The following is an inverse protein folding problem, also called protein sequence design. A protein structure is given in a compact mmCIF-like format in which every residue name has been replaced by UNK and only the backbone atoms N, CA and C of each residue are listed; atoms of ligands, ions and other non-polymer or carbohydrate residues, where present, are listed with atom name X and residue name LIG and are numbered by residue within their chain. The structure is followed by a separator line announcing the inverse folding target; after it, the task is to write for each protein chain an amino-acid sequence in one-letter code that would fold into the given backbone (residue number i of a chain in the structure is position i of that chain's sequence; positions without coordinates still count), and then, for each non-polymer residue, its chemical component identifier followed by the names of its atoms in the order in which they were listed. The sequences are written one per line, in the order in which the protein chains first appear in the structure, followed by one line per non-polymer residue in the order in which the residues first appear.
data_IF_826065945346
#
_entry.id   IF_826065945346
#
_cell.length_a   1.000
_cell.length_b   1.000
_cell.length_c   1.000
_cell.angle_alpha   90.00
_cell.angle_beta   90.00
_cell.angle_gamma   90.00
#
_symmetry.space_group_name_H-M   'P 1'
#
loop_
_entity.id
_entity.type
_entity.pdbx_description
1 polymer ?
#
# COMPACT_ATOMS: atom_id res chain seq x y z
N UNK A 1 -21.41 23.41 -10.51
CA UNK A 1 -21.72 22.60 -9.47
C UNK A 1 -20.17 22.25 -8.89
N UNK A 2 -19.69 22.01 -7.39
CA UNK A 2 -18.15 21.69 -7.34
C UNK A 2 -18.87 20.46 -7.91
N UNK A 3 -17.21 19.76 -8.60
CA UNK A 3 -17.77 18.23 -9.11
C UNK A 3 -16.67 17.13 -8.21
N UNK A 4 -16.57 17.61 -7.06
CA UNK A 4 -15.74 17.15 -6.01
C UNK A 4 -16.72 16.49 -4.78
N UNK A 5 -15.84 15.23 -4.32
CA UNK A 5 -17.13 14.75 -3.45
C UNK A 5 -15.33 14.44 -2.44
N UNK A 6 -15.47 14.09 -1.23
CA UNK A 6 -14.83 13.52 -0.14
C UNK A 6 -15.37 12.32 0.36
N UNK A 7 -14.52 11.71 0.82
CA UNK A 7 -14.92 10.19 1.09
C UNK A 7 -13.92 10.08 2.53
N UNK A 8 -14.26 10.61 3.56
CA UNK A 8 -14.16 11.07 4.81
C UNK A 8 -14.02 9.51 5.61
N UNK A 9 -12.86 8.79 5.97
CA UNK A 9 -13.24 7.53 7.06
C UNK A 9 -13.11 7.85 8.66
N UNK A 10 -14.42 7.99 9.12
CA UNK A 10 -14.69 8.04 10.69
C UNK A 10 -13.56 7.02 11.42
N UNK A 11 -13.85 5.92 10.92
CA UNK A 11 -13.36 4.88 11.63
C UNK A 11 -11.49 4.84 12.05
N UNK A 12 -11.23 6.00 11.36
CA UNK A 12 -9.88 5.61 11.47
C UNK A 12 -9.12 6.06 13.06
N UNK A 13 -9.05 4.86 13.23
CA UNK A 13 -9.10 4.61 14.89
C UNK A 13 -7.44 5.59 15.49
N UNK A 14 -6.98 6.13 14.84
CA UNK A 14 -5.92 6.54 15.42
C UNK A 14 -6.32 8.32 15.75
N UNK A 15 -5.83 8.20 17.04
CA UNK A 15 -6.24 10.15 17.59
C UNK A 15 -6.04 11.14 16.64
N UNK A 16 -5.02 10.63 15.46
CA UNK A 16 -4.84 11.83 14.93
C UNK A 16 -6.00 12.05 14.01
N UNK A 17 -6.49 10.92 13.64
CA UNK A 17 -7.93 10.99 12.39
C UNK A 17 -9.03 11.56 13.14
N UNK A 18 -9.12 10.86 14.46
CA UNK A 18 -10.46 12.12 15.33
C UNK A 18 -10.14 13.41 15.55
N UNK A 19 -9.06 13.75 16.03
CA UNK A 19 -8.66 15.32 15.72
C UNK A 19 -8.54 16.24 14.49
N UNK A 20 -7.92 15.37 13.54
CA UNK A 20 -8.23 15.67 12.26
C UNK A 20 -9.61 16.03 11.56
N UNK A 21 -10.11 15.13 11.61
CA UNK A 21 -11.95 15.49 11.25
C UNK A 21 -12.64 16.71 10.95
N UNK A 22 -12.86 17.27 11.88
CA UNK A 22 -13.12 19.03 11.84
C UNK A 22 -12.30 19.46 11.19
N UNK A 23 -11.60 19.61 10.78
CA UNK A 23 -10.38 20.43 9.71
C UNK A 23 -10.57 20.10 8.40
N UNK A 24 -10.87 18.62 8.29
CA UNK A 24 -11.35 17.95 6.80
C UNK A 24 -12.58 18.04 7.24
N UNK A 25 -13.73 18.73 7.53
CA UNK A 25 -15.12 18.84 7.45
C UNK A 25 -14.88 20.49 7.41
N UNK A 26 -14.41 21.27 7.91
CA UNK A 26 -14.17 22.37 7.66
C UNK A 26 -13.56 22.91 6.03
N UNK A 27 -12.90 22.20 5.43
CA UNK A 27 -11.61 22.24 3.84
C UNK A 27 -12.95 22.04 3.32
N UNK A 28 -13.64 20.91 3.69
CA UNK A 28 -14.55 20.27 2.42
C UNK A 28 -16.19 20.89 2.66
N UNK A 29 -16.40 22.11 3.23
CA UNK A 29 -17.97 22.78 3.24
C UNK A 29 -18.51 23.14 2.22
N UNK A 30 -17.86 22.91 1.35
CA UNK A 30 -18.71 24.02 0.12
C UNK A 30 -18.53 22.22 -0.91
N UNK A 31 -18.18 21.19 -0.62
CA UNK A 31 -18.02 19.90 -0.98
C UNK A 31 -19.00 18.55 -0.91
N UNK A 32 -19.03 18.01 -1.45
CA UNK A 32 -20.04 16.68 -1.07
C UNK A 32 -18.95 15.98 -0.39
N UNK A 33 -19.94 15.66 0.87
CA UNK A 33 -18.73 14.71 2.21
C UNK A 33 -19.52 13.54 2.26
N UNK A 34 -19.17 12.41 1.91
CA UNK A 34 -19.55 11.11 2.39
C UNK A 34 -18.77 10.22 3.04
N UNK A 35 -19.37 10.02 4.00
CA UNK A 35 -18.25 8.94 5.42
C UNK A 35 -18.67 7.89 5.27
N UNK A 36 -17.84 6.90 5.62
CA UNK A 36 -17.53 5.77 5.45
C UNK A 36 -17.85 4.90 7.07
N UNK A 37 -19.14 3.76 7.10
CA UNK A 37 -19.02 3.63 8.52
C UNK A 37 -18.61 2.25 8.57
N UNK A 38 -17.72 1.22 7.43
CA UNK A 38 -17.09 0.16 7.67
C UNK A 38 -15.86 -0.51 6.51
N UNK A 39 -15.12 -1.10 6.71
CA UNK A 39 -13.83 -1.60 5.59
C UNK A 39 -14.95 -2.19 4.34
N UNK A 40 -14.53 -1.49 2.95
CA UNK A 40 -14.36 -2.10 1.92
C UNK A 40 -15.36 -1.01 1.06
N UNK A 41 -15.91 0.05 2.22
CA UNK A 41 -17.34 1.27 1.78
C UNK A 41 -16.75 2.37 1.06
N UNK A 42 -15.28 2.61 1.14
CA UNK A 42 -14.77 3.88 0.42
C UNK A 42 -14.48 3.37 -1.07
N UNK A 43 -14.63 2.17 -1.25
CA UNK A 43 -14.49 1.70 -3.03
C UNK A 43 -16.29 2.02 -3.60
N UNK A 44 -16.57 1.31 -2.63
CA UNK A 44 -18.60 1.50 -3.15
C UNK A 44 -18.67 2.74 -3.63
N UNK A 45 -18.42 3.71 -2.36
CA UNK A 45 -18.90 5.50 -2.30
C UNK A 45 -17.96 5.53 -3.53
N UNK A 46 -16.77 5.53 -3.81
CA UNK A 46 -15.83 5.98 -4.56
C UNK A 46 -16.36 5.80 -6.52
N UNK A 47 -16.61 4.66 -6.71
CA UNK A 47 -17.45 3.97 -7.67
C UNK A 47 -18.78 4.94 -7.76
N UNK A 48 -19.62 4.93 -7.02
CA UNK A 48 -20.77 5.36 -7.29
C UNK A 48 -20.62 7.10 -7.39
N UNK A 49 -19.53 8.00 -6.93
CA UNK A 49 -19.45 9.04 -6.84
C UNK A 49 -19.04 8.99 -8.74
N UNK A 50 -17.85 7.98 -9.19
CA UNK A 50 -17.42 7.90 -11.12
C UNK A 50 -18.84 8.31 -11.07
N UNK A 51 -19.62 7.11 -11.35
CA UNK A 51 -20.98 7.11 -11.75
C UNK A 51 -21.77 8.19 -12.01
N UNK A 52 -21.87 8.68 -10.74
CA UNK A 52 -22.56 9.75 -10.59
C UNK A 52 -21.63 11.51 -11.62
N UNK A 53 -20.55 11.29 -12.19
CA UNK A 53 -20.11 12.52 -12.87
C UNK A 53 -18.79 12.91 -11.85
N UNK A 54 -19.08 13.07 -10.37
CA UNK A 54 -17.25 13.56 -10.06
C UNK A 54 -16.37 13.32 -10.71
N UNK A 55 -15.48 14.43 -10.56
CA UNK A 55 -14.34 14.55 -11.28
C UNK A 55 -13.25 14.27 -10.26
N UNK A 56 -13.46 15.05 -8.96
CA UNK A 56 -12.23 14.63 -8.20
C UNK A 56 -13.07 14.05 -7.06
N UNK A 57 -12.01 12.58 -6.65
CA UNK A 57 -12.76 12.21 -5.79
C UNK A 57 -12.02 12.11 -4.33
N UNK A 58 -11.97 13.12 -3.39
CA UNK A 58 -10.70 12.87 -2.50
C UNK A 58 -10.64 11.92 -1.17
N UNK A 59 -9.70 11.32 -1.02
CA UNK A 59 -9.84 10.28 0.01
C UNK A 59 -9.36 10.98 0.97
N UNK A 60 -10.08 10.83 2.59
CA UNK A 60 -9.34 11.67 3.72
C UNK A 60 -9.55 10.59 4.64
N UNK A 61 -8.33 9.90 5.27
CA UNK A 61 -8.20 8.75 5.51
C UNK A 61 -6.24 8.34 5.80
N UNK A 62 -6.25 7.21 6.05
CA UNK A 62 -4.94 6.51 5.89
C UNK A 62 -5.10 5.18 4.57
N UNK A 63 -3.68 4.84 4.59
CA UNK A 63 -3.42 4.43 3.50
C UNK A 63 -4.72 3.13 2.92
N UNK A 64 -5.18 2.47 4.06
CA UNK A 64 -6.45 1.58 3.42
C UNK A 64 -7.88 2.36 3.25
N UNK A 65 -8.09 3.78 3.17
CA UNK A 65 -8.83 4.44 2.91
C UNK A 65 -8.35 4.66 1.39
N UNK A 66 -7.27 5.18 1.29
CA UNK A 66 -6.64 5.32 0.06
C UNK A 66 -7.11 4.55 -1.19
N UNK A 67 -6.45 3.58 -0.92
CA UNK A 67 -6.47 2.04 -1.58
C UNK A 67 -7.74 1.31 -1.85
N UNK A 68 -8.93 1.36 -1.22
CA UNK A 68 -10.62 1.21 -1.17
C UNK A 68 -10.88 2.42 -2.17
N UNK A 69 -10.33 3.97 -2.07
CA UNK A 69 -10.67 4.80 -2.76
C UNK A 69 -10.49 4.69 -4.63
N UNK A 70 -8.95 4.23 -4.52
CA UNK A 70 -8.17 4.28 -5.62
C UNK A 70 -8.80 2.74 -6.45
N UNK A 71 -9.12 1.98 -5.96
CA UNK A 71 -9.70 0.72 -6.37
C UNK A 71 -11.13 0.78 -6.83
N UNK A 72 -11.98 1.83 -6.27
CA UNK A 72 -13.62 2.36 -6.36
C UNK A 72 -13.54 3.03 -8.15
N UNK A 73 -12.11 4.04 -8.44
CA UNK A 73 -11.81 4.67 -9.40
C UNK A 73 -10.98 4.29 -10.68
N UNK A 74 -10.43 3.14 -10.44
CA UNK A 74 -9.67 2.55 -11.34
C UNK A 74 -10.27 2.00 -12.43
N UNK A 75 -10.09 2.45 -13.81
CA UNK A 75 -10.39 2.34 -15.15
C UNK A 75 -11.08 3.83 -15.56
N UNK A 76 -11.33 5.03 -14.76
CA UNK A 76 -12.14 5.78 -15.09
C UNK A 76 -10.97 7.27 -14.63
N UNK A 77 -11.37 8.27 -15.05
CA UNK A 77 -10.88 9.72 -15.82
C UNK A 77 -11.05 10.44 -14.31
N UNK A 78 -11.69 10.01 -13.33
CA UNK A 78 -11.46 10.66 -12.23
C UNK A 78 -10.21 10.87 -10.95
N UNK A 79 -10.09 12.20 -10.55
CA UNK A 79 -8.81 12.42 -10.14
C UNK A 79 -8.60 11.80 -9.27
N UNK A 80 -7.96 11.21 -8.14
CA UNK A 80 -7.69 11.08 -6.44
C UNK A 80 -7.14 12.54 -5.71
N UNK A 81 -7.61 12.64 -5.21
CA UNK A 81 -7.22 13.69 -4.23
C UNK A 81 -6.76 13.59 -2.69
N UNK A 82 -5.89 13.71 -1.69
CA UNK A 82 -5.80 13.26 -0.55
C UNK A 82 -5.78 14.19 0.53
N UNK A 83 -6.07 13.74 1.12
CA UNK A 83 -6.40 14.54 2.98
C UNK A 83 -5.63 13.46 3.93
N UNK A 84 -4.34 13.36 3.77
CA UNK A 84 -3.65 12.44 4.74
C UNK A 84 -3.54 12.48 6.12
N UNK A 85 -5.03 11.86 6.66
CA UNK A 85 -5.20 11.74 8.12
C UNK A 85 -4.78 10.63 8.90
N UNK A 86 -4.41 9.78 8.17
CA UNK A 86 -3.52 8.11 8.77
C UNK A 86 -2.75 8.26 9.50
N UNK A 87 -2.24 7.39 10.55
CA UNK A 87 -0.97 7.54 11.01
C UNK A 87 0.09 7.66 10.37
N UNK A 88 0.27 6.48 9.51
CA UNK A 88 1.68 6.26 8.57
C UNK A 88 1.75 7.13 7.32
N UNK A 89 0.53 7.07 6.41
CA UNK A 89 0.21 7.86 5.02
C UNK A 89 1.19 7.99 4.10
N UNK A 90 1.75 6.55 4.09
CA UNK A 90 3.10 6.39 2.87
C UNK A 90 2.84 6.97 1.44
N UNK A 91 1.70 6.57 1.05
CA UNK A 91 1.37 6.71 -0.48
C UNK A 91 1.63 8.54 -0.86
N UNK A 92 0.64 9.06 0.04
CA UNK A 92 0.97 10.51 0.74
C UNK A 92 2.32 10.84 0.76
N UNK A 93 3.31 10.16 1.31
CA UNK A 93 4.52 10.65 1.55
C UNK A 93 5.66 10.47 0.58
N UNK A 94 5.07 9.51 -0.22
CA UNK A 94 5.81 9.30 -1.42
C UNK A 94 5.68 10.16 -2.93
N UNK A 95 4.13 10.81 -2.39
CA UNK A 95 3.74 11.81 -4.12
C UNK A 95 4.61 12.99 -3.27
N UNK A 96 5.29 13.02 -2.41
CA UNK A 96 5.42 14.41 -1.34
C UNK A 96 4.87 15.65 -1.02
N UNK A 97 3.58 14.51 -0.68
CA UNK A 97 2.56 16.29 0.01
C UNK A 97 3.05 16.11 1.58
N UNK A 98 2.60 17.09 2.08
CA UNK A 98 2.61 17.68 3.44
C UNK A 98 1.86 16.89 4.32
N UNK A 99 2.16 15.94 4.96
CA UNK A 99 1.43 15.29 5.40
C UNK A 99 0.75 15.96 6.78
N UNK A 100 1.74 16.58 7.63
CA UNK A 100 1.11 17.02 8.47
C UNK A 100 0.65 18.66 8.42
N UNK A 101 0.22 18.71 7.02
CA UNK A 101 -0.51 20.35 6.74
C UNK A 101 -2.04 20.26 5.65
N UNK A 102 -2.97 19.76 6.04
CA UNK A 102 -4.13 19.76 5.37
C UNK A 102 -4.84 20.56 4.85
N UNK A 103 -4.11 22.07 5.38
CA UNK A 103 -4.69 23.26 4.43
C UNK A 103 -3.81 22.93 3.19
N UNK A 104 -2.53 23.16 2.84
CA UNK A 104 -1.72 22.69 1.99
C UNK A 104 -1.97 21.84 1.23
N UNK A 105 -2.47 20.26 1.68
CA UNK A 105 -3.09 19.43 0.51
C UNK A 105 -4.49 20.04 0.10
N UNK A 106 -5.06 20.32 0.65
CA UNK A 106 -6.25 20.86 0.28
C UNK A 106 -6.24 22.17 -0.92
N UNK A 107 -5.24 23.13 -0.83
CA UNK A 107 -4.80 24.12 -1.80
C UNK A 107 -3.80 23.08 -3.00
N UNK A 108 -3.68 22.00 -2.73
CA UNK A 108 -2.79 20.80 -4.05
C UNK A 108 -4.07 20.47 -4.62
N UNK A 109 -5.25 19.97 -4.02
CA UNK A 109 -6.33 19.12 -4.59
C UNK A 109 -7.07 20.30 -5.51
N UNK A 110 -7.38 21.46 -4.74
CA UNK A 110 -8.09 22.51 -5.65
C UNK A 110 -7.31 23.21 -7.03
N UNK A 111 -5.75 23.50 -6.48
CA UNK A 111 -5.11 24.20 -7.44
C UNK A 111 -5.31 23.50 -9.01
N UNK A 112 -5.74 22.31 -9.26
CA UNK A 112 -5.94 21.36 -10.63
C UNK A 112 -4.14 20.69 -10.84
N UNK A 113 -3.30 21.13 -10.24
CA UNK A 113 -2.02 20.38 -10.40
C UNK A 113 -2.21 18.47 -10.09
N UNK A 114 -2.22 17.86 -11.23
CA UNK A 114 -2.17 16.67 -11.57
C UNK A 114 -1.09 15.73 -11.79
N UNK A 115 -0.63 14.58 -11.77
CA UNK A 115 0.39 13.81 -11.92
C UNK A 115 -0.29 12.59 -12.09
N UNK A 116 0.29 11.93 -12.81
CA UNK A 116 0.11 10.63 -13.48
C UNK A 116 0.22 9.70 -13.05
N UNK A 117 0.37 8.61 -12.23
CA UNK A 117 0.70 7.30 -11.89
C UNK A 117 0.01 6.23 -12.38
N UNK A 118 1.89 5.05 -11.92
CA UNK A 118 0.79 4.06 -12.11
C UNK A 118 0.14 3.53 -11.02
N UNK A 119 -0.91 2.49 -12.06
CA UNK A 119 -1.80 1.58 -11.00
C UNK A 119 -1.62 0.39 -11.31
N UNK A 120 -0.42 -0.14 -10.19
CA UNK A 120 -0.44 -1.69 -10.62
C UNK A 120 -1.76 -2.31 -9.88
N UNK A 121 -1.63 -3.84 -10.66
CA UNK A 121 -2.65 -4.93 -9.80
C UNK A 121 -1.97 -6.32 -9.61
N UNK A 122 -3.10 -6.93 -8.84
CA UNK A 122 -2.34 -8.15 -8.47
C UNK A 122 -3.79 -9.10 -8.75
N UNK A 123 -3.91 -9.79 -9.29
CA UNK A 123 -5.28 -10.46 -9.67
C UNK A 123 -6.19 -9.75 -9.73
N UNK A 124 -6.42 -8.66 -10.61
CA UNK A 124 -6.99 -7.73 -10.57
C UNK A 124 -7.60 -6.55 -9.67
N UNK A 125 -7.10 -6.87 -8.51
CA UNK A 125 -7.08 -5.88 -7.10
C UNK A 125 -5.94 -5.12 -7.11
N UNK A 126 -5.88 -3.67 -7.28
CA UNK A 126 -4.91 -2.10 -7.20
C UNK A 126 -4.74 -2.25 -5.68
N UNK A 127 -3.13 -1.83 -6.32
CA UNK A 127 -2.42 -1.36 -5.06
C UNK A 127 -1.43 0.04 -5.35
N UNK A 128 -1.41 0.44 -4.53
CA UNK A 128 -0.77 2.04 -4.48
C UNK A 128 1.14 2.24 -4.49
N UNK A 129 1.24 1.28 -3.35
CA UNK A 129 2.49 1.34 -2.81
C UNK A 129 2.96 0.15 -2.95
N UNK A 130 2.74 -1.20 -2.14
CA UNK A 130 3.67 -2.10 -2.03
C UNK A 130 2.66 -3.12 -2.07
N UNK A 131 2.99 -4.62 -2.53
CA UNK A 131 2.75 -6.06 -2.10
C UNK A 131 3.78 -6.96 -1.75
N UNK A 132 3.43 -7.51 -1.00
CA UNK A 132 4.28 -8.89 -0.65
C UNK A 132 3.81 -9.99 -0.31
N UNK A 133 4.39 -10.72 -0.43
CA UNK A 133 4.03 -12.56 -0.89
C UNK A 133 5.16 -13.44 -0.08
N UNK A 134 4.50 -13.90 1.01
CA UNK A 134 5.20 -14.77 1.96
C UNK A 134 4.90 -14.19 3.32
N UNK A 135 6.38 -13.12 3.96
CA UNK A 135 6.47 -12.95 5.26
C UNK A 135 5.31 -11.93 5.93
N UNK A 136 5.68 -10.66 4.92
CA UNK A 136 5.05 -9.57 5.64
C UNK A 136 3.24 -10.14 5.30
N UNK A 137 2.50 -10.90 4.21
CA UNK A 137 1.22 -11.11 4.60
C UNK A 137 1.09 -11.73 5.46
N UNK A 138 2.30 -12.70 6.44
CA UNK A 138 1.43 -13.63 7.04
C UNK A 138 1.61 -13.21 8.10
N UNK A 139 2.69 -11.69 8.65
CA UNK A 139 2.59 -11.20 9.59
C UNK A 139 1.28 -10.34 9.51
N UNK A 140 0.51 -9.77 8.39
CA UNK A 140 -0.74 -9.16 8.53
C UNK A 140 -1.52 -10.11 9.07
N UNK A 141 -1.65 -10.82 8.77
CA UNK A 141 -2.85 -12.02 8.85
C UNK A 141 -2.63 -12.62 9.95
N UNK A 142 -1.29 -13.12 10.82
CA UNK A 142 -1.82 -13.01 12.42
C UNK A 142 -1.49 -12.06 13.14
N UNK A 143 -1.47 -10.57 12.92
CA UNK A 143 -1.38 -9.63 13.79
C UNK A 143 -2.95 -9.00 13.66
N UNK A 144 -3.78 -9.40 14.54
CA UNK A 144 -5.45 -9.56 14.97
C UNK A 144 -4.98 -7.65 15.39
N UNK A 145 -6.12 -7.31 14.63
CA UNK A 145 -6.80 -5.59 15.48
C UNK A 145 -6.77 -5.04 16.54
N UNK A 146 -6.88 -6.17 17.76
CA UNK A 146 -6.68 -6.23 18.75
C UNK A 146 -5.41 -6.48 19.28
N UNK A 147 -4.56 -6.80 18.70
CA UNK A 147 -3.35 -6.99 19.28
C UNK A 147 -2.82 -5.84 18.67
N UNK A 148 -2.71 -5.22 17.48
CA UNK A 148 -2.09 -4.27 17.21
C UNK A 148 -2.94 -2.49 18.20
N UNK A 149 -4.11 -2.60 18.66
CA UNK A 149 -4.27 -1.44 19.83
C UNK A 149 -3.72 -1.77 20.83
N UNK A 150 -3.28 -2.79 21.18
CA UNK A 150 -2.79 -3.36 22.59
C UNK A 150 -1.29 -2.98 22.76
N UNK A 151 -0.86 -3.04 21.63
CA UNK A 151 0.77 -3.57 21.58
C UNK A 151 1.42 -2.67 20.72
N UNK A 152 0.82 -1.62 19.96
CA UNK A 152 1.08 -0.90 18.83
C UNK A 152 2.91 -2.09 18.15
N UNK A 153 3.38 -1.26 18.08
CA UNK A 153 4.49 -1.63 17.11
C UNK A 153 5.46 -2.87 17.73
N UNK A 154 5.32 -3.19 18.76
CA UNK A 154 5.61 -4.04 19.47
C UNK A 154 4.85 -5.26 19.24
N UNK A 155 3.60 -5.49 18.66
CA UNK A 155 3.16 -6.36 18.02
C UNK A 155 3.16 -7.07 16.87
N UNK A 156 4.27 -6.33 16.11
CA UNK A 156 4.93 -6.38 15.01
C UNK A 156 6.05 -7.76 15.15
N UNK A 157 6.59 -6.99 16.28
CA UNK A 157 7.98 -7.80 17.02
C UNK A 157 7.76 -9.18 17.47
N UNK A 158 6.69 -9.32 17.90
CA UNK A 158 6.29 -10.91 18.46
C UNK A 158 5.60 -11.45 17.16
N UNK A 159 4.52 -10.90 16.32
CA UNK A 159 4.06 -11.88 14.85
C UNK A 159 5.55 -12.12 14.72
N UNK A 160 6.32 -11.01 14.27
CA UNK A 160 7.48 -11.91 13.56
C UNK A 160 8.52 -12.46 13.92
N UNK A 161 8.91 -12.81 15.71
CA UNK A 161 9.61 -13.51 15.85
C UNK A 161 8.58 -14.72 16.13
N UNK A 162 7.80 -15.46 16.13
CA UNK A 162 6.61 -16.13 16.22
C UNK A 162 6.68 -16.93 14.61
N UNK A 163 6.62 -16.23 13.58
CA UNK A 163 6.82 -16.38 12.42
C UNK A 163 7.96 -16.81 12.10
N UNK A 164 9.63 -16.61 12.69
CA UNK A 164 10.29 -16.33 12.67
C UNK A 164 10.93 -17.68 12.65
N UNK A 165 10.64 -18.57 13.62
CA UNK A 165 10.57 -20.33 13.75
C UNK A 165 10.37 -20.80 12.84
N UNK A 166 9.75 -20.73 11.82
CA UNK A 166 8.47 -21.46 10.99
C UNK A 166 10.00 -21.66 9.31
N UNK A 167 9.68 -23.09 8.88
CA UNK A 167 10.18 -22.86 7.44
C UNK A 167 9.45 -22.23 6.58
N UNK A 168 10.15 -20.94 5.87
CA UNK A 168 9.99 -20.50 5.08
C UNK A 168 9.65 -21.07 3.55
N UNK A 169 7.61 -20.80 3.42
CA UNK A 169 7.90 -21.26 1.81
C UNK A 169 8.78 -21.51 0.60
N UNK A 170 8.29 -21.94 -0.34
CA UNK A 170 8.80 -22.23 -1.56
C UNK A 170 8.31 -21.20 -2.50
N UNK A 171 8.54 -20.32 -2.96
CA UNK A 171 8.02 -19.28 -4.11
C UNK A 171 8.60 -19.26 -5.07
N UNK A 172 7.50 -19.73 -6.61
CA UNK A 172 8.33 -19.52 -7.62
C UNK A 172 7.78 -18.68 -8.61
N UNK A 173 8.85 -17.58 -8.80
CA UNK A 173 8.96 -16.27 -9.62
C UNK A 173 8.74 -16.64 -10.84
N UNK A 174 7.81 -16.25 -12.03
CA UNK A 174 7.91 -16.27 -13.05
C UNK A 174 7.50 -14.87 -13.86
N UNK A 175 8.66 -13.98 -14.35
CA UNK A 175 8.95 -12.77 -15.04
C UNK A 175 8.82 -12.78 -16.23
N UNK A 176 8.49 -11.82 -16.77
CA UNK A 176 8.80 -11.94 -18.49
C UNK A 176 10.55 -11.54 -18.62
N UNK A 177 10.25 -12.68 -19.61
CA UNK A 177 11.50 -13.11 -20.38
C UNK A 177 13.11 -13.07 -19.30
N UNK A 178 12.71 -13.62 -18.20
CA UNK A 178 13.82 -14.04 -17.21
C UNK A 178 13.22 -15.18 -16.50
N UNK A 179 14.52 -16.47 -16.62
CA UNK A 179 14.27 -17.66 -16.17
C UNK A 179 13.64 -17.85 -14.85
N UNK A 180 12.51 -18.99 -14.20
CA UNK A 180 11.95 -18.95 -12.64
C UNK A 180 12.91 -18.96 -11.81
N UNK A 181 12.63 -18.24 -11.06
CA UNK A 181 13.78 -17.71 -9.35
C UNK A 181 12.73 -18.30 -8.69
N UNK A 182 13.56 -19.23 -7.69
CA UNK A 182 13.06 -19.47 -6.26
C UNK A 182 13.63 -18.96 -5.00
N UNK A 183 12.27 -18.52 -4.54
CA UNK A 183 12.09 -17.53 -3.30
C UNK A 183 11.56 -17.91 -2.00
N UNK A 184 12.01 -17.35 -1.21
CA UNK A 184 11.42 -17.71 0.62
C UNK A 184 10.30 -16.46 1.02
N UNK A 185 10.75 -15.84 0.09
CA UNK A 185 9.96 -14.15 0.53
C UNK A 185 10.01 -12.83 -0.71
N UNK A 186 9.27 -12.34 -0.96
CA UNK A 186 9.08 -11.14 -2.29
C UNK A 186 8.15 -9.95 -1.39
N UNK A 187 8.94 -9.16 -2.07
CA UNK A 187 8.32 -7.66 -1.65
C UNK A 187 8.38 -6.91 -3.79
N UNK A 188 6.95 -6.75 -3.42
CA UNK A 188 7.02 -6.02 -4.84
C UNK A 188 6.94 -4.43 -4.51
N UNK A 189 7.04 -3.01 -5.40
CA UNK A 189 7.21 -2.00 -4.81
C UNK A 189 6.37 -1.07 -6.09
N UNK A 190 5.83 -0.41 -5.95
CA UNK A 190 5.15 0.37 -7.31
C UNK A 190 6.29 2.14 -7.05
N UNK A 191 6.30 2.24 -5.86
CA UNK A 191 6.57 3.45 -5.17
C UNK A 191 7.83 2.62 -4.02
N UNK A 192 8.30 4.01 -3.73
CA UNK A 192 10.12 4.18 -3.12
C UNK A 192 9.68 3.04 -2.05
N UNK A 193 8.80 3.85 -1.13
CA UNK A 193 8.87 3.61 0.62
C UNK A 193 8.51 2.43 1.03
N UNK A 194 8.31 2.01 1.92
CA UNK A 194 8.22 0.80 2.46
C UNK A 194 7.78 0.80 4.12
N UNK A 195 6.29 0.54 4.50
CA UNK A 195 6.07 0.85 5.72
C UNK A 195 6.03 2.12 6.65
N UNK A 196 6.53 3.44 6.25
CA UNK A 196 6.78 4.37 6.58
C UNK A 196 7.72 5.39 5.46
N UNK A 197 7.81 6.28 6.27
CA UNK A 197 8.88 7.24 5.22
C UNK A 197 10.77 6.55 4.73
N UNK A 198 10.47 5.38 4.80
CA UNK A 198 11.82 4.43 4.41
C UNK A 198 11.96 4.37 2.93
N UNK A 199 13.07 4.11 2.29
CA UNK A 199 12.85 4.23 0.90
C UNK A 199 13.38 3.06 0.78
N UNK A 200 13.32 1.67 0.43
CA UNK A 200 13.22 0.45 0.07
C UNK A 200 13.53 0.13 -1.15
N UNK A 201 12.67 0.60 -1.78
CA UNK A 201 13.02 0.65 -3.38
C UNK A 201 13.68 1.43 -3.83
N UNK A 202 14.89 1.38 -4.24
CA UNK A 202 16.23 2.25 -4.63
C UNK A 202 15.51 2.91 -6.24
N UNK A 203 15.31 1.93 -6.68
CA UNK A 203 15.02 2.86 -8.20
C UNK A 203 13.29 2.97 -8.64
N UNK A 204 12.94 2.42 -7.54
CA UNK A 204 11.38 2.88 -7.98
C UNK A 204 11.14 4.10 -8.42
N UNK A 205 9.81 4.32 -9.56
CA UNK A 205 9.34 5.45 -10.12
C UNK A 205 7.78 5.33 -10.33
N UNK A 206 7.09 6.29 -10.02
CA UNK A 206 5.91 5.52 -9.89
C UNK A 206 5.06 6.18 -11.46
N UNK A 207 5.72 6.37 -12.48
CA UNK A 207 5.19 6.50 -13.49
C UNK A 207 6.05 6.04 -14.87
N UNK A 208 6.49 5.05 -14.53
CA UNK A 208 7.69 4.26 -15.64
C UNK A 208 6.76 3.04 -15.97
N UNK A 209 5.89 2.53 -15.74
CA UNK A 209 5.43 0.96 -16.01
C UNK A 209 5.66 0.26 -15.36
N UNK A 210 6.78 0.28 -14.46
CA UNK A 210 7.09 -0.76 -14.32
C UNK A 210 7.27 -1.24 -12.90
N UNK A 211 7.31 -2.76 -11.78
CA UNK A 211 7.07 -3.01 -10.71
C UNK A 211 8.87 -3.24 -10.21
N UNK A 212 9.13 -2.78 -9.14
CA UNK A 212 10.02 -3.42 -8.44
C UNK A 212 10.18 -4.63 -7.89
N UNK A 213 11.12 -5.60 -7.67
CA UNK A 213 10.83 -6.49 -7.19
C UNK A 213 12.36 -6.92 -6.25
N UNK A 214 11.95 -7.17 -4.59
CA UNK A 214 12.92 -7.66 -4.05
C UNK A 214 12.59 -8.75 -3.79
N UNK A 215 13.60 -9.93 -4.34
CA UNK A 215 13.28 -11.64 -4.45
C UNK A 215 14.09 -12.25 -3.30
N UNK A 216 13.63 -12.78 -2.13
CA UNK A 216 14.59 -13.33 -0.84
C UNK A 216 14.68 -15.14 -1.50
N UNK A 217 16.11 -15.46 -2.07
CA UNK A 217 16.55 -16.49 -1.95
C UNK A 217 17.11 -17.56 -0.84
N UNK A 218 16.23 -18.75 -0.70
CA UNK A 218 16.53 -19.57 0.00
C UNK A 218 16.92 -18.58 1.92
N UNK A 219 16.55 -17.97 2.09
CA UNK A 219 16.78 -17.45 3.42
C UNK A 219 15.78 -17.56 4.42
N UNK A 220 16.03 -18.12 5.79
CA UNK A 220 15.19 -18.17 6.71
C UNK A 220 14.08 -16.50 7.13
N UNK A 221 13.23 -16.80 7.93
CA UNK A 221 12.78 -15.43 8.51
C UNK A 221 13.44 -14.84 9.50
N UNK A 222 14.43 -15.34 10.19
CA UNK A 222 15.10 -14.21 10.72
C UNK A 222 15.98 -13.38 9.94
N UNK A 223 16.59 -14.11 8.82
CA UNK A 223 17.62 -13.65 7.94
C UNK A 223 16.76 -12.80 7.25
N UNK A 224 16.17 -12.87 6.88
CA UNK A 224 15.03 -11.60 6.19
C UNK A 224 14.78 -10.42 6.72
N UNK A 225 14.34 -11.04 8.37
CA UNK A 225 13.86 -9.92 9.24
C UNK A 225 15.13 -8.70 9.98
N UNK A 226 16.22 -9.58 9.93
CA UNK A 226 17.88 -8.93 10.07
C UNK A 226 18.21 -7.80 8.49
N UNK A 227 17.61 -8.58 7.65
CA UNK A 227 17.94 -7.44 6.49
C UNK A 227 17.58 -6.35 6.45
N UNK A 228 15.88 -6.49 6.61
CA UNK A 228 14.99 -5.31 6.92
C UNK A 228 15.54 -4.76 7.26
N UNK A 229 15.38 -4.87 8.84
CA UNK A 229 16.00 -4.09 9.72
C UNK A 229 17.54 -3.04 9.56
N UNK A 230 18.42 -3.95 8.81
CA UNK A 230 19.65 -3.36 8.56
C UNK A 230 19.77 -2.34 7.44
N UNK A 231 18.85 -3.01 6.00
CA UNK A 231 18.63 -1.80 5.06
C UNK A 231 17.65 -0.80 5.79
N UNK A 232 16.73 -0.56 6.89
CA UNK A 232 16.22 0.55 7.30
C UNK A 232 17.28 1.38 7.76
N UNK A 233 17.82 0.88 8.91
CA UNK A 233 18.91 1.58 9.44
C UNK A 233 20.60 1.91 9.02
N UNK A 234 20.96 0.98 7.97
CA UNK A 234 22.31 1.31 7.36
C UNK A 234 21.74 0.87 5.64
N UNK A 235 21.82 1.50 4.98
CA UNK A 235 21.63 2.58 3.41
C UNK A 235 22.03 1.47 2.83
N UNK A 236 23.04 1.03 2.91
CA UNK A 236 23.33 -0.11 1.48
C UNK A 236 24.07 -1.40 1.89
N UNK A 237 23.37 -2.30 2.44
CA UNK A 237 23.62 -3.98 2.49
C UNK A 237 23.03 -4.60 1.01
N UNK A 238 23.88 -5.10 0.58
CA UNK A 238 23.61 -6.14 -0.61
C UNK A 238 24.42 -7.42 -0.16
N UNK A 239 23.19 -8.94 0.01
CA UNK A 239 23.41 -10.06 0.22
C UNK A 239 23.42 -10.82 -1.19
N UNK A 240 24.14 -11.67 -1.61
CA UNK A 240 24.24 -12.18 -2.39
C UNK A 240 22.90 -13.19 -2.69
N UNK A 241 22.19 -13.40 -1.83
CA UNK A 241 20.74 -13.98 -1.79
C UNK A 241 19.65 -12.83 -1.55
N UNK A 242 19.52 -12.28 -2.34
CA UNK A 242 18.51 -10.58 -2.14
C UNK A 242 18.61 -10.44 -3.52
N UNK A 243 17.79 -10.42 -4.58
CA UNK A 243 17.72 -10.22 -5.85
C UNK A 243 16.71 -9.08 -6.47
N UNK A 244 17.05 -8.10 -6.71
CA UNK A 244 16.27 -6.71 -7.24
C UNK A 244 16.18 -6.66 -8.43
N UNK A 245 15.34 -6.34 -9.10
CA UNK A 245 15.18 -6.38 -10.49
C UNK A 245 13.61 -5.59 -10.45
N UNK A 246 13.55 -4.59 -12.10
CA UNK A 246 12.23 -4.62 -12.43
C UNK A 246 11.78 -4.93 -13.67
N UNK A 247 10.07 -5.07 -13.37
CA UNK A 247 9.21 -5.82 -14.78
C UNK A 247 8.20 -5.46 -14.66
N UNK A 248 7.16 -5.48 -16.25
CA UNK A 248 6.13 -5.05 -16.28
C UNK A 248 5.07 -5.72 -15.73
N UNK A 249 5.36 -7.09 -15.65
CA UNK A 249 4.40 -8.23 -14.98
C UNK A 249 5.44 -9.38 -14.74
N UNK A 250 5.02 -10.13 -13.40
CA UNK A 250 5.03 -11.42 -12.65
C UNK A 250 3.92 -12.19 -12.64
N UNK A 251 4.27 -13.55 -12.38
CA UNK A 251 3.39 -14.31 -11.80
C UNK A 251 4.36 -15.24 -10.56
N UNK A 252 3.40 -15.81 -9.43
CA UNK A 252 4.24 -16.03 -8.39
C UNK A 252 3.47 -17.37 -7.89
N UNK A 253 4.08 -18.28 -7.37
CA UNK A 253 3.21 -19.57 -7.46
C UNK A 253 4.04 -20.33 -6.32
N UNK A 254 2.99 -20.88 -5.90
CA UNK A 254 4.23 -21.99 -4.33
C UNK A 254 3.06 -22.98 -4.06
N UNK A 255 3.88 -24.36 -3.84
CA UNK A 255 2.77 -25.52 -3.38
C UNK A 255 2.70 -25.67 -2.28
N UNK A 256 2.60 -24.56 -1.81
CA UNK A 256 1.53 -24.56 -0.26
C UNK A 256 1.09 -22.73 0.08
N UNK A 257 0.07 -23.04 0.86
CA UNK A 257 -1.05 -22.00 0.83
C UNK A 257 -0.20 -20.53 1.44
N UNK A 258 0.30 -19.84 0.53
CA UNK A 258 1.70 -18.29 1.06
C UNK A 258 0.04 -17.22 0.40
N UNK A 259 0.03 -16.47 1.52
CA UNK A 259 -0.76 -15.34 1.64
C UNK A 259 -0.52 -14.15 0.95
N UNK A 260 -1.33 -13.47 0.26
CA UNK A 260 -0.44 -12.30 -0.30
C UNK A 260 -1.48 -11.22 0.47
N UNK A 261 -0.33 -9.72 0.59
CA UNK A 261 -0.96 -8.63 1.12
C UNK A 261 -0.93 -7.59 -0.28
N UNK A 262 -1.50 -6.43 0.10
CA UNK A 262 -1.45 -5.44 -0.75
C UNK A 262 -1.44 -3.77 -0.16
N UNK A 263 -0.87 -3.33 -0.51
CA UNK A 263 -0.72 -2.46 0.61
C UNK A 263 -1.16 -2.10 2.05
N UNK A 264 -0.29 -3.30 3.15
CA UNK A 264 -1.35 -3.54 4.51
C UNK A 264 -2.47 -4.50 4.53
N UNK A 265 -3.10 -5.39 3.43
CA UNK A 265 -4.05 -5.82 3.10
C UNK A 265 -4.37 -7.00 2.59
N UNK A 266 -4.59 -8.30 3.39
CA UNK A 266 -4.60 -9.53 2.92
C UNK A 266 -5.45 -9.19 1.73
N UNK A 267 -5.24 -10.12 0.80
CA UNK A 267 -5.67 -10.14 -0.67
C UNK A 267 -6.38 -11.74 -1.17
N UNK A 268 -5.48 -12.51 -0.19
CA UNK A 268 -5.69 -14.04 -0.55
C UNK A 268 -4.32 -14.68 -0.36
N UNK A 269 -4.05 -15.89 -1.54
CA UNK A 269 -2.88 -16.80 -1.95
C UNK A 269 -2.49 -16.68 -2.86
N UNK A 270 -1.36 -17.73 -3.01
CA UNK A 270 -0.58 -17.88 -4.62
C UNK A 270 -1.83 -19.02 -4.76
N UNK A 271 -1.74 -18.82 -6.13
CA UNK A 271 -1.25 -18.43 -6.82
C UNK A 271 -1.43 -16.48 -7.21
N UNK A 272 -0.51 -15.75 -7.39
CA UNK A 272 -1.05 -14.32 -7.58
C UNK A 272 0.25 -14.32 -9.18
N UNK A 273 -0.89 -13.10 -9.66
CA UNK A 273 -0.33 -12.49 -10.97
C UNK A 273 -0.19 -10.92 -11.02
N UNK A 274 0.88 -10.38 -11.14
CA UNK A 274 0.93 -8.82 -10.93
C UNK A 274 1.12 -8.47 -12.10
N UNK A 275 0.78 -6.83 -12.31
CA UNK A 275 0.72 -6.33 -13.76
C UNK A 275 1.04 -4.74 -13.28
N UNK A 276 2.06 -4.30 -13.76
CA UNK A 276 2.28 -2.84 -13.71
C UNK A 276 1.35 -2.13 -15.02
N UNK A 277 0.62 -1.29 -14.74
CA UNK A 277 -0.68 -0.31 -15.50
C UNK A 277 -0.05 0.96 -15.45
#
# INVERSE_FOLDING_TARGET
MNKTVVILNPAAHSERAIRLRPDVEALARDCLVRTTGRRGEAENLARHAVDKGFEKIVAAGGDGTINEVVNGLAGSSAMLGLLPIGTVNVFATELGLPVHNLETCWDIIRGDHTRIVDLPSANGKHFVQLAGVGLDAQVVKETSLAFKRSFGPLSYLISAAQIAARTPPRLFIDAENAPIRESSFVLIGNGRHYGGPFPFFKHAVLDDGLLDVVAFKRLGYLEIIKYLQDVFFSSDISLAEVEYFQTRGLRITSDQDVPVELDGELVGSCPVEFQAR
#
